data_IF_531046058458
#
_entry.id   IF_531046058458
#
_cell.length_a   1.000
_cell.length_b   1.000
_cell.length_c   1.000
_cell.angle_alpha   90.00
_cell.angle_beta   90.00
_cell.angle_gamma   90.00
#
_symmetry.space_group_name_H-M   'P 1'
#
loop_
_entity.id
_entity.type
_entity.pdbx_description
1 polymer ?
#
# COMPACT_ATOMS: atom_id res chain seq x y z
N UNK A 1 20.52 -3.60 -18.06
CA UNK A 1 19.49 -2.88 -16.67
C UNK A 1 20.37 -3.68 -15.57
N UNK A 2 20.63 -3.26 -14.55
CA UNK A 2 21.44 -3.20 -13.56
C UNK A 2 20.44 -4.36 -12.89
N UNK A 3 20.84 -5.24 -11.77
CA UNK A 3 20.02 -6.55 -11.23
C UNK A 3 19.41 -5.75 -10.91
N UNK A 4 19.35 -4.82 -9.75
CA UNK A 4 18.18 -3.94 -9.22
C UNK A 4 16.72 -3.62 -10.00
N UNK A 5 17.38 -3.00 -11.04
CA UNK A 5 16.38 -2.65 -12.12
C UNK A 5 15.75 -3.35 -12.67
N UNK A 6 16.12 -4.66 -12.72
CA UNK A 6 15.51 -6.07 -13.83
C UNK A 6 14.55 -6.42 -12.36
N UNK A 7 14.79 -6.36 -10.80
CA UNK A 7 13.82 -6.92 -9.94
C UNK A 7 13.06 -6.12 -9.66
N UNK A 8 13.07 -4.52 -9.94
CA UNK A 8 12.00 -3.54 -9.74
C UNK A 8 10.92 -4.03 -10.93
N UNK A 9 10.78 -4.02 -12.29
CA UNK A 9 10.57 -4.67 -13.25
C UNK A 9 9.55 -5.79 -13.28
N UNK A 10 9.93 -6.57 -12.22
CA UNK A 10 8.96 -7.96 -11.79
C UNK A 10 7.91 -7.65 -10.96
N UNK A 11 8.20 -6.39 -10.26
CA UNK A 11 7.17 -5.30 -9.25
C UNK A 11 5.66 -4.99 -10.33
N UNK A 12 5.07 -5.72 -9.93
CA UNK A 12 3.65 -5.36 -10.83
C UNK A 12 3.68 -3.86 -10.54
N UNK A 13 3.62 -3.20 -9.61
CA UNK A 13 3.11 -1.54 -10.00
C UNK A 13 4.31 -0.71 -10.38
N UNK A 14 5.57 -1.88 -10.63
CA UNK A 14 6.52 -0.49 -10.74
C UNK A 14 7.04 -0.96 -12.93
N UNK A 15 6.14 -1.81 -12.92
CA UNK A 15 6.21 -2.06 -14.71
C UNK A 15 5.63 -0.95 -15.21
N UNK A 16 5.19 0.20 -15.18
CA UNK A 16 4.61 1.28 -15.72
C UNK A 16 5.69 2.56 -15.27
N UNK A 17 6.22 2.28 -14.82
CA UNK A 17 7.57 3.20 -14.70
C UNK A 17 8.01 3.53 -15.56
N UNK A 18 8.60 4.87 -16.19
CA UNK A 18 9.88 5.08 -17.29
C UNK A 18 11.24 4.65 -16.49
N UNK A 19 12.08 4.57 -17.50
CA UNK A 19 13.67 4.28 -17.49
C UNK A 19 14.68 5.59 -16.64
N UNK A 20 13.78 6.42 -16.72
CA UNK A 20 13.81 7.31 -15.70
C UNK A 20 13.87 7.35 -14.18
N UNK A 21 12.42 7.16 -14.33
CA UNK A 21 12.19 6.96 -12.92
C UNK A 21 12.96 5.45 -12.08
N UNK A 22 12.93 4.60 -13.04
CA UNK A 22 13.55 3.22 -12.51
C UNK A 22 15.07 4.14 -12.40
N UNK A 23 15.25 4.55 -12.58
CA UNK A 23 17.10 4.52 -12.57
C UNK A 23 17.00 5.62 -11.12
N UNK A 24 15.95 6.74 -11.01
CA UNK A 24 16.21 7.49 -9.70
C UNK A 24 15.88 6.49 -8.57
N UNK A 25 14.88 5.65 -8.79
CA UNK A 25 14.51 4.73 -7.89
C UNK A 25 15.91 4.02 -7.09
N UNK A 26 16.54 3.28 -7.95
CA UNK A 26 17.62 2.35 -8.10
C UNK A 26 18.57 3.11 -7.19
N UNK A 27 18.74 4.52 -7.53
CA UNK A 27 20.04 5.21 -6.97
C UNK A 27 19.30 5.76 -5.87
N UNK A 28 18.07 5.97 -5.26
CA UNK A 28 17.84 6.35 -3.50
C UNK A 28 18.05 4.93 -2.80
N UNK A 29 17.72 3.85 -3.61
CA UNK A 29 18.06 2.53 -2.26
C UNK A 29 19.42 2.14 -1.66
N UNK A 30 19.18 1.94 -0.97
CA UNK A 30 20.56 1.99 0.29
C UNK A 30 20.47 0.27 1.02
N UNK A 31 22.17 0.20 0.72
CA UNK A 31 22.12 -1.50 1.15
C UNK A 31 22.68 -1.20 2.24
N UNK A 32 22.04 -2.89 2.76
CA UNK A 32 21.70 -3.08 4.35
C UNK A 32 22.44 -4.46 3.91
N UNK A 33 22.85 -5.14 5.36
CA UNK A 33 23.57 -6.29 5.97
C UNK A 33 23.03 -6.64 7.22
N UNK A 34 22.67 -7.77 7.27
CA UNK A 34 21.83 -8.47 8.42
C UNK A 34 22.70 -9.95 8.47
N UNK A 35 22.66 -10.20 9.83
CA UNK A 35 23.32 -11.34 10.19
C UNK A 35 22.23 -12.53 10.42
N UNK A 36 22.64 -13.42 10.63
CA UNK A 36 21.93 -14.97 10.58
C UNK A 36 20.69 -14.59 11.27
N UNK A 37 20.05 -15.06 11.66
CA UNK A 37 18.69 -15.01 12.53
C UNK A 37 18.04 -13.40 13.29
N UNK A 38 19.07 -12.17 12.38
CA UNK A 38 18.56 -11.09 12.47
C UNK A 38 16.99 -10.78 11.89
N UNK A 39 15.92 -10.13 13.12
CA UNK A 39 14.45 -9.49 12.62
C UNK A 39 15.00 -8.48 11.64
N UNK A 40 14.30 -8.55 10.11
CA UNK A 40 14.32 -7.06 9.26
C UNK A 40 13.29 -6.58 9.04
N UNK A 41 11.92 -7.37 9.43
CA UNK A 41 10.81 -6.89 9.56
C UNK A 41 9.84 -7.85 10.95
N UNK A 42 9.20 -7.20 11.21
CA UNK A 42 8.42 -7.56 12.47
C UNK A 42 6.25 -7.80 11.85
N UNK A 43 6.41 -8.66 12.16
CA UNK A 43 4.50 -8.30 11.97
C UNK A 43 3.43 -7.81 12.49
N UNK A 44 2.90 -7.27 12.08
CA UNK A 44 1.73 -6.31 12.66
C UNK A 44 2.60 -4.83 13.30
N UNK A 45 3.57 -4.28 13.07
CA UNK A 45 4.31 -2.86 13.05
C UNK A 45 4.12 -2.24 11.77
N UNK A 46 4.21 -1.18 11.75
CA UNK A 46 3.62 -0.16 10.31
C UNK A 46 4.80 -0.18 9.53
N UNK A 47 4.92 -0.54 8.30
CA UNK A 47 5.73 -0.97 7.35
C UNK A 47 6.29 0.10 6.76
N UNK A 48 7.60 1.17 6.73
CA UNK A 48 7.60 2.25 5.88
C UNK A 48 8.89 1.96 4.67
N UNK A 49 9.73 0.86 4.78
CA UNK A 49 10.46 0.11 3.62
C UNK A 49 9.99 -0.94 2.99
N UNK A 50 10.50 -0.81 1.63
CA UNK A 50 10.51 -2.57 1.03
C UNK A 50 12.11 -3.02 0.69
N UNK A 51 12.07 -3.93 0.21
CA UNK A 51 13.34 -4.78 0.45
C UNK A 51 13.65 -5.78 -0.95
N UNK A 52 14.97 -5.63 -1.20
CA UNK A 52 15.43 -6.53 -2.82
C UNK A 52 16.39 -7.52 -1.86
N UNK A 53 16.29 -8.43 -2.16
CA UNK A 53 17.58 -9.31 -1.67
C UNK A 53 18.38 -9.84 -2.86
N UNK A 54 19.81 -8.91 -2.35
CA UNK A 54 20.89 -9.19 -3.07
C UNK A 54 21.68 -9.99 -2.71
N UNK A 55 21.61 -10.91 -1.95
CA UNK A 55 23.04 -12.28 -1.83
C UNK A 55 21.92 -12.37 -0.32
N UNK A 56 22.24 -14.18 -0.16
CA UNK A 56 21.67 -14.71 1.02
C UNK A 56 20.17 -15.14 0.88
N UNK A 57 19.53 -15.24 1.88
CA UNK A 57 18.10 -15.97 2.11
C UNK A 57 17.43 -15.10 3.28
N UNK A 58 15.98 -15.17 3.22
CA UNK A 58 15.08 -14.27 4.12
C UNK A 58 13.89 -15.60 4.23
N UNK A 59 13.61 -15.41 5.57
CA UNK A 59 12.29 -16.41 5.68
C UNK A 59 11.27 -15.37 6.25
N UNK A 60 10.13 -15.71 5.53
CA UNK A 60 9.00 -15.01 6.29
C UNK A 60 8.09 -15.81 6.84
N UNK A 61 7.47 -15.17 8.09
CA UNK A 61 7.25 -16.27 9.18
C UNK A 61 5.86 -15.26 9.07
N UNK A 62 4.50 -16.24 9.05
CA UNK A 62 3.42 -15.50 9.68
C UNK A 62 2.76 -16.51 11.15
N UNK A 63 2.61 -15.67 12.12
CA UNK A 63 2.06 -16.22 13.19
C UNK A 63 3.22 -17.17 13.92
N UNK A 64 4.57 -16.92 13.39
CA UNK A 64 5.53 -17.51 13.83
C UNK A 64 5.92 -19.25 12.99
N UNK A 65 4.77 -19.37 11.87
CA UNK A 65 5.07 -20.18 11.27
C UNK A 65 5.66 -19.73 10.01
N UNK A 66 6.85 -20.54 9.90
CA UNK A 66 7.50 -20.24 8.42
C UNK A 66 6.25 -20.49 7.29
N UNK A 67 6.15 -19.26 6.08
CA UNK A 67 5.23 -19.53 5.31
C UNK A 67 6.02 -19.54 3.37
N UNK A 68 7.38 -18.44 3.94
CA UNK A 68 8.03 -18.96 2.44
C UNK A 68 9.19 -17.98 2.77
N UNK A 69 10.10 -18.95 1.76
CA UNK A 69 11.54 -18.41 1.65
C UNK A 69 11.95 -17.78 0.66
N UNK A 70 12.71 -16.79 0.83
CA UNK A 70 13.18 -15.90 -0.24
C UNK A 70 14.58 -16.27 -0.64
N UNK A 71 15.06 -17.44 -1.11
CA UNK A 71 16.50 -17.59 -1.38
C UNK A 71 16.94 -16.84 -2.09
N UNK A 72 18.63 -16.14 -2.36
CA UNK A 72 19.40 -15.25 -3.32
C UNK A 72 19.90 -16.43 -3.97
N UNK A 73 19.52 -17.63 -4.96
CA UNK A 73 20.34 -18.19 -5.75
C UNK A 73 21.38 -17.67 -6.33
N UNK A 74 22.49 -18.09 -7.30
CA UNK A 74 22.94 -17.72 -7.81
C UNK A 74 22.21 -16.45 -8.86
N UNK A 75 23.37 -15.47 -9.38
CA UNK A 75 22.71 -13.56 -9.69
C UNK A 75 22.01 -14.04 -10.65
N UNK A 76 22.04 -15.13 -11.72
CA UNK A 76 21.74 -15.67 -13.28
C UNK A 76 20.77 -16.38 -13.19
N UNK A 77 20.12 -16.92 -11.92
CA UNK A 77 19.04 -18.15 -12.06
C UNK A 77 18.40 -17.33 -12.26
N UNK A 78 17.03 -17.67 -13.69
CA UNK A 78 15.76 -16.96 -13.93
C UNK A 78 14.87 -17.92 -13.43
N UNK A 79 14.60 -18.93 -12.89
CA UNK A 79 13.85 -19.51 -12.33
C UNK A 79 12.89 -18.47 -10.16
N UNK A 80 13.97 -17.71 -10.22
CA UNK A 80 13.63 -17.01 -9.13
C UNK A 80 12.93 -15.75 -9.53
N UNK A 81 11.73 -16.00 -9.81
CA UNK A 81 11.30 -14.56 -10.23
C UNK A 81 11.20 -13.42 -8.92
N UNK A 82 11.38 -13.68 -7.60
CA UNK A 82 10.43 -12.89 -7.02
C UNK A 82 12.01 -12.82 -5.86
N UNK A 83 12.54 -11.57 -5.68
CA UNK A 83 13.98 -11.45 -5.27
C UNK A 83 13.36 -10.46 -3.98
N UNK A 84 11.86 -10.11 -3.51
CA UNK A 84 11.88 -8.98 -3.25
C UNK A 84 11.16 -9.19 -2.11
N UNK A 85 10.10 -8.47 -1.38
CA UNK A 85 9.45 -8.18 0.23
C UNK A 85 8.70 -6.92 0.92
N UNK A 86 7.96 -6.82 1.37
CA UNK A 86 7.74 -5.69 2.15
C UNK A 86 6.80 -4.67 1.15
N UNK A 87 6.97 -4.57 -0.57
CA UNK A 87 6.44 -4.00 -1.55
C UNK A 87 5.13 -3.12 -1.07
N UNK A 88 4.33 -3.97 -0.32
CA UNK A 88 2.83 -3.55 0.05
C UNK A 88 3.13 -2.02 1.13
N UNK A 89 4.30 -1.80 1.61
CA UNK A 89 4.79 -1.14 2.86
C UNK A 89 4.86 0.02 1.50
N UNK A 90 5.26 -0.19 0.76
CA UNK A 90 5.14 1.69 -0.39
C UNK A 90 3.59 1.92 -0.87
N UNK A 91 2.64 0.78 -1.09
CA UNK A 91 1.92 1.40 -1.06
C UNK A 91 0.79 2.23 0.19
N UNK A 92 0.81 1.58 0.69
CA UNK A 92 -0.34 1.14 1.88
C UNK A 92 1.04 1.18 3.77
N UNK A 93 -0.28 1.98 3.93
CA UNK A 93 0.44 2.37 5.60
C UNK A 93 -0.27 0.96 6.57
N UNK A 94 -0.29 0.20 6.28
CA UNK A 94 -0.55 -1.31 6.70
C UNK A 94 -0.21 -1.56 7.33
N UNK A 95 0.11 -2.13 8.41
CA UNK A 95 0.71 -3.33 9.14
C UNK A 95 1.70 -4.73 8.61
N UNK A 96 2.83 -4.96 8.82
CA UNK A 96 3.49 -5.88 8.26
C UNK A 96 2.19 -7.30 8.55
N UNK A 97 2.22 -8.02 7.53
CA UNK A 97 1.75 -9.39 7.40
C UNK A 97 2.00 -10.38 7.84
N UNK A 98 3.65 -10.34 7.91
CA UNK A 98 4.46 -11.02 8.55
C UNK A 98 5.93 -10.75 9.22
N UNK A 99 6.32 -11.61 9.69
CA UNK A 99 7.88 -11.11 9.95
C UNK A 99 8.72 -11.97 8.94
N UNK A 100 10.00 -11.02 8.93
CA UNK A 100 11.15 -11.62 7.78
C UNK A 100 12.20 -11.38 8.45
N UNK A 101 13.10 -12.60 8.60
CA UNK A 101 14.09 -12.83 9.37
C UNK A 101 15.14 -13.44 8.36
N UNK A 102 16.76 -12.78 8.64
CA UNK A 102 17.74 -13.22 7.57
C UNK A 102 17.91 -14.59 7.95
N UNK A 103 18.71 -15.45 7.15
CA UNK A 103 18.87 -16.54 6.96
C UNK A 103 20.36 -16.65 6.35
N UNK A 104 21.11 -17.03 7.27
CA UNK A 104 22.85 -16.18 7.30
C UNK A 104 23.10 -15.19 6.95
N UNK A 105 24.23 -14.65 6.61
CA UNK A 105 24.86 -13.42 6.27
C UNK A 105 23.74 -12.67 4.95
N UNK A 106 22.97 -11.54 5.10
CA UNK A 106 21.82 -11.10 4.14
C UNK A 106 22.43 -9.95 3.67
N UNK A 107 22.40 -9.65 2.68
CA UNK A 107 22.75 -8.12 1.78
C UNK A 107 21.01 -7.85 1.17
N UNK A 108 20.89 -6.87 1.52
CA UNK A 108 19.61 -6.07 0.96
C UNK A 108 19.85 -5.17 0.86
N UNK A 109 18.84 -4.60 -0.45
CA UNK A 109 18.36 -3.15 -0.65
C UNK A 109 17.47 -2.54 -0.09
N UNK A 110 17.02 -1.45 0.03
CA UNK A 110 16.03 -0.76 1.22
C UNK A 110 15.56 0.49 0.13
N UNK A 111 14.47 0.63 -0.30
CA UNK A 111 13.60 1.98 -0.27
C UNK A 111 12.59 2.31 0.60
N UNK A 112 12.70 3.58 0.79
CA UNK A 112 11.89 3.95 1.78
C UNK A 112 10.34 4.43 1.00
N UNK A 113 9.28 3.94 1.94
CA UNK A 113 7.86 4.73 1.23
C UNK A 113 8.26 6.01 0.75
N UNK A 114 8.81 7.05 1.46
CA UNK A 114 8.60 8.23 1.68
C UNK A 114 9.21 8.91 0.25
N UNK A 115 10.69 8.00 0.29
CA UNK A 115 11.67 8.52 -1.26
C UNK A 115 10.88 7.75 -1.91
N UNK A 116 10.05 6.76 -2.39
CA UNK A 116 9.25 6.36 -3.47
C UNK A 116 7.83 6.90 -3.55
N UNK A 117 7.13 7.50 -2.55
CA UNK A 117 6.22 8.76 -2.90
C UNK A 117 6.56 10.22 -3.80
N UNK A 118 7.87 10.29 -3.29
CA UNK A 118 8.38 11.95 -4.21
C UNK A 118 9.22 11.58 -5.41
N UNK A 119 9.62 10.23 -5.58
CA UNK A 119 9.58 10.04 -6.88
C UNK A 119 8.73 9.72 -7.70
N UNK A 120 7.65 9.18 -7.16
CA UNK A 120 6.56 8.58 -8.33
C UNK A 120 5.45 9.79 -8.37
N UNK A 121 5.21 10.75 -7.37
CA UNK A 121 3.97 12.06 -7.20
C UNK A 121 3.75 12.39 -8.61
N UNK A 122 5.04 12.46 -9.18
CA UNK A 122 4.57 13.41 -10.59
C UNK A 122 4.11 12.42 -11.52
N UNK A 123 3.82 10.90 -11.94
CA UNK A 123 3.20 10.15 -12.86
C UNK A 123 2.14 9.97 -12.45
N UNK A 124 0.93 10.39 -13.21
CA UNK A 124 -0.21 10.18 -13.03
C UNK A 124 -0.80 8.78 -13.52
N UNK A 125 0.62 7.61 -14.32
CA UNK A 125 -0.03 6.15 -14.51
C UNK A 125 0.66 5.56 -13.49
N UNK A 126 1.31 5.88 -12.88
CA UNK A 126 1.68 5.15 -11.13
C UNK A 126 0.69 6.05 -10.20
N UNK A 127 0.08 7.14 -9.98
CA UNK A 127 -1.08 7.35 -9.42
C UNK A 127 -2.31 6.36 -9.72
N UNK A 128 -2.76 6.08 -11.02
CA UNK A 128 -3.93 5.33 -11.72
C UNK A 128 -3.91 3.69 -11.32
N UNK A 129 -2.47 3.41 -11.50
CA UNK A 129 -2.34 1.90 -11.09
C UNK A 129 -2.09 1.99 -9.26
N UNK A 130 -1.71 2.71 -8.57
CA UNK A 130 -1.90 2.62 -6.87
C UNK A 130 -3.35 2.58 -7.13
N UNK A 131 -4.10 3.17 -7.63
CA UNK A 131 -6.24 3.54 -6.98
C UNK A 131 -6.53 2.31 -7.77
N UNK A 132 -6.20 1.61 -8.82
CA UNK A 132 -6.63 0.55 -9.33
C UNK A 132 -6.08 -0.81 -8.60
N UNK A 133 -5.03 -0.82 -7.71
CA UNK A 133 -4.92 -2.12 -7.18
C UNK A 133 -5.74 -1.55 -5.68
N UNK A 134 -5.56 -0.44 -5.36
CA UNK A 134 -6.37 0.18 -4.65
C UNK A 134 -7.82 -0.40 -4.62
N UNK A 135 -8.67 -0.23 -5.26
CA UNK A 135 -10.13 -0.34 -5.42
C UNK A 135 -9.98 -1.74 -5.65
N UNK A 136 -9.09 -2.54 -6.65
CA UNK A 136 -9.58 -4.24 -6.46
C UNK A 136 -8.91 -4.99 -5.13
N UNK A 137 -8.67 -4.41 -3.80
CA UNK A 137 -8.33 -4.79 -2.57
C UNK A 137 -9.17 -4.95 -1.58
N UNK A 138 -11.02 -3.41 -2.43
CA UNK A 138 -12.00 -3.24 -1.59
C UNK A 138 -12.87 -4.65 -2.21
N UNK A 139 -12.99 -5.47 -1.07
CA UNK A 139 -14.20 -6.52 -1.54
C UNK A 139 -15.21 -6.48 -2.34
N UNK A 140 -15.75 -5.21 -2.26
CA UNK A 140 -17.40 -4.63 -3.14
C UNK A 140 -16.65 -4.54 -4.83
N UNK A 141 -15.38 -4.20 -4.95
CA UNK A 141 -14.94 -4.01 -6.05
C UNK A 141 -14.09 -5.50 -6.88
N UNK A 142 -13.86 -6.53 -6.17
CA UNK A 142 -13.24 -7.43 -6.42
C UNK A 142 -13.43 -7.93 -7.69
N UNK A 143 -14.99 -7.99 -7.84
CA UNK A 143 -15.23 -8.96 -9.37
C UNK A 143 -15.68 -7.69 -10.30
N UNK A 144 -14.81 -6.63 -10.44
CA UNK A 144 -15.02 -5.82 -12.07
C UNK A 144 -13.91 -6.27 -12.56
N UNK A 145 -14.22 -6.06 -14.27
CA UNK A 145 -13.08 -6.07 -15.40
C UNK A 145 -12.27 -4.66 -14.55
N UNK A 146 -10.96 -5.25 -15.36
CA UNK A 146 -9.70 -4.15 -15.26
C UNK A 146 -10.52 -2.81 -16.70
N UNK A 147 -11.47 -2.53 -17.47
CA UNK A 147 -11.89 -1.67 -17.57
C UNK A 147 -13.13 -0.60 -17.09
N UNK A 148 -13.49 -1.82 -16.28
CA UNK A 148 -14.36 -1.22 -15.00
C UNK A 148 -13.28 -0.05 -13.63
N UNK A 149 -12.44 -1.24 -13.45
CA UNK A 149 -11.65 -0.18 -12.69
C UNK A 149 -11.14 0.60 -12.80
N UNK A 150 -10.46 0.58 -14.17
CA UNK A 150 -9.70 1.88 -14.83
C UNK A 150 -10.53 3.26 -15.00
N UNK A 151 -11.98 2.71 -15.45
CA UNK A 151 -13.39 4.62 -15.13
C UNK A 151 -13.18 4.68 -13.65
N UNK A 152 -13.92 3.54 -12.50
CA UNK A 152 -13.66 4.23 -11.28
C UNK A 152 -12.24 4.46 -10.83
N UNK A 153 -11.41 4.16 -11.24
CA UNK A 153 -10.07 5.62 -10.59
C UNK A 153 -9.97 6.36 -11.58
N UNK A 154 -10.52 6.79 -13.22
CA UNK A 154 -10.53 8.21 -13.65
C UNK A 154 -11.42 9.03 -12.49
N UNK A 155 -12.41 8.44 -11.82
CA UNK A 155 -13.35 9.36 -11.29
C UNK A 155 -13.32 9.44 -10.08
N UNK A 156 -12.09 9.24 -9.20
CA UNK A 156 -11.85 9.74 -7.86
C UNK A 156 -11.36 10.86 -8.12
N UNK A 157 -11.73 11.18 -7.20
CA UNK A 157 -11.41 13.01 -6.57
C UNK A 157 -11.11 12.85 -5.18
N UNK A 158 -9.57 13.38 -5.32
CA UNK A 158 -9.12 13.59 -3.93
C UNK A 158 -9.58 14.67 -3.38
N UNK A 159 -9.58 14.52 -1.41
CA UNK A 159 -10.14 15.47 -0.83
C UNK A 159 -9.06 15.57 0.69
N UNK A 160 -8.73 16.71 0.65
CA UNK A 160 -7.92 17.04 2.11
C UNK A 160 -8.89 17.11 2.89
N UNK A 161 -8.89 17.13 4.62
CA UNK A 161 -9.49 17.34 5.80
C UNK A 161 -8.37 17.80 6.65
N UNK A 162 -8.83 19.14 7.83
CA UNK A 162 -8.25 18.76 8.89
C UNK A 162 -8.53 18.10 10.05
N UNK A 163 -8.01 18.12 11.26
CA UNK A 163 -8.40 17.45 12.35
C UNK A 163 -9.42 17.95 13.04
N UNK A 164 -10.31 17.18 13.26
CA UNK A 164 -12.17 18.09 13.20
C UNK A 164 -12.86 17.90 12.30
N UNK A 165 -12.56 18.14 10.50
CA UNK A 165 -12.99 18.00 9.57
C UNK A 165 -14.34 17.19 9.97
N UNK A 166 -15.11 17.39 9.36
CA UNK A 166 -16.61 16.61 9.13
C UNK A 166 -16.70 16.46 7.61
N UNK A 167 -16.25 14.81 7.50
CA UNK A 167 -16.24 14.63 5.66
C UNK A 167 -17.66 14.10 5.85
N UNK A 168 -18.40 13.00 6.19
CA UNK A 168 -20.08 12.51 6.33
C UNK A 168 -20.84 12.80 7.41
N UNK A 169 -21.63 13.54 7.30
CA UNK A 169 -22.84 13.83 8.66
C UNK A 169 -24.08 12.55 8.52
N UNK A 170 -23.90 12.01 9.89
CA UNK A 170 -25.49 10.71 9.54
C UNK A 170 -26.48 11.63 9.60
N UNK A 171 -27.26 10.93 9.18
CA UNK A 171 -28.69 11.35 8.31
C UNK A 171 -28.31 11.65 7.55
N UNK A 172 -27.94 12.39 6.65
CA UNK A 172 -27.37 13.06 5.35
C UNK A 172 -28.02 12.25 4.27
N UNK A 173 -27.95 13.20 3.08
CA UNK A 173 -28.26 11.79 1.86
C UNK A 173 -26.74 11.47 1.30
N UNK A 174 -26.60 10.03 0.82
CA UNK A 174 -25.68 9.80 0.59
C UNK A 174 -25.18 9.60 -0.73
N UNK A 175 -24.50 10.55 -1.68
CA UNK A 175 -24.35 10.40 -2.68
C UNK A 175 -22.86 9.86 -3.35
N UNK A 176 -22.15 9.58 -2.62
CA UNK A 176 -20.52 9.51 -2.63
C UNK A 176 -20.25 8.43 -1.25
N UNK A 177 -18.93 7.78 -1.55
CA UNK A 177 -18.10 6.77 -1.15
C UNK A 177 -16.67 7.11 -0.97
N UNK A 178 -15.98 6.72 0.26
CA UNK A 178 -14.92 7.67 0.23
C UNK A 178 -14.06 5.87 0.57
N UNK A 179 -12.47 6.66 0.09
CA UNK A 179 -11.37 5.70 0.59
C UNK A 179 -10.59 6.44 1.27
N UNK A 180 -9.45 6.31 2.29
CA UNK A 180 -9.15 6.75 3.11
C UNK A 180 -6.98 6.93 2.46
N UNK A 181 -7.08 7.78 1.77
CA UNK A 181 -5.62 7.44 1.15
C UNK A 181 -4.70 8.32 1.61
N UNK A 182 -4.98 8.35 3.04
CA UNK A 182 -3.86 9.01 4.26
C UNK A 182 -4.38 9.40 5.02
N UNK A 183 -3.98 8.79 6.46
CA UNK A 183 -4.48 9.67 8.19
C UNK A 183 -5.85 8.80 8.64
N UNK A 184 -5.88 9.27 9.28
CA UNK A 184 -7.40 8.32 10.75
C UNK A 184 -8.37 9.80 10.40
N UNK A 185 -9.54 8.67 10.32
CA UNK A 185 -11.04 9.13 10.67
C UNK A 185 -11.86 8.44 11.83
N UNK A 186 -12.61 8.89 12.71
CA UNK A 186 -13.17 8.32 13.84
C UNK A 186 -14.47 8.18 12.58
N UNK A 187 -15.47 7.39 13.03
CA UNK A 187 -16.94 7.01 12.80
C UNK A 187 -17.83 7.40 14.14
N UNK A 188 -18.41 8.19 14.10
CA UNK A 188 -19.34 8.26 15.05
C UNK A 188 -21.14 8.15 15.00
N UNK A 189 -21.28 7.17 15.83
CA UNK A 189 -22.73 7.09 15.31
C UNK A 189 -23.49 7.74 16.95
N UNK A 190 -24.30 8.55 16.82
CA UNK A 190 -25.39 9.12 17.76
C UNK A 190 -24.00 9.74 18.89
N UNK A 191 -22.99 10.64 18.29
CA UNK A 191 -22.47 11.22 18.52
C UNK A 191 -20.88 10.41 19.65
N UNK A 192 -20.99 8.92 19.53
CA UNK A 192 -20.34 8.09 19.99
C UNK A 192 -19.38 7.26 19.08
N UNK A 193 -18.03 7.33 19.34
CA UNK A 193 -16.81 6.51 18.33
C UNK A 193 -17.27 5.17 18.42
N UNK A 194 -17.56 4.96 17.20
CA UNK A 194 -18.13 3.53 17.04
C UNK A 194 -16.67 2.26 16.33
N UNK A 195 -16.19 3.29 15.57
CA UNK A 195 -15.30 2.56 14.70
C UNK A 195 -13.81 3.96 14.40
N UNK A 196 -12.60 3.43 14.38
CA UNK A 196 -11.89 4.63 13.66
C UNK A 196 -10.95 3.65 12.15
N UNK A 197 -11.30 4.58 10.95
CA UNK A 197 -10.74 3.91 10.02
C UNK A 197 -9.53 4.63 9.47
N UNK A 198 -8.72 3.93 8.86
CA UNK A 198 -7.10 4.22 8.60
C UNK A 198 -6.94 4.33 7.41
N UNK A 199 -5.84 4.49 6.48
CA UNK A 199 -5.48 4.47 5.53
C UNK A 199 -5.25 2.74 4.61
N UNK A 200 -6.11 3.01 3.85
CA UNK A 200 -6.64 1.85 3.36
C UNK A 200 -8.31 1.04 3.67
N UNK A 201 -8.77 1.89 4.85
CA UNK A 201 -10.18 1.73 4.74
C UNK A 201 -11.05 2.26 3.88
N UNK A 202 -12.58 2.09 3.79
CA UNK A 202 -13.37 2.51 3.26
C UNK A 202 -14.46 3.19 3.89
N UNK A 203 -15.23 3.77 3.46
CA UNK A 203 -16.42 4.30 4.34
C UNK A 203 -17.98 5.32 3.41
N UNK A 204 -19.22 4.91 3.84
CA UNK A 204 -20.06 5.33 3.15
C UNK A 204 -20.74 4.74 1.87
N UNK A 205 -20.34 3.58 1.67
CA UNK A 205 -20.69 2.31 0.73
C UNK A 205 -22.06 2.16 0.36
N UNK A 206 -22.85 1.74 2.23
CA UNK A 206 -23.77 1.83 2.80
C UNK A 206 -24.97 2.54 1.53
N UNK A 207 -24.57 4.09 2.14
CA UNK A 207 -25.49 4.50 0.70
C UNK A 207 -25.57 4.95 -0.09
N UNK A 208 -24.50 4.45 -0.72
CA UNK A 208 -24.75 3.80 -2.61
C UNK A 208 -25.61 2.80 -2.68
N UNK A 209 -25.31 1.77 -1.80
CA UNK A 209 -25.61 0.22 -2.36
C UNK A 209 -27.41 0.25 -1.74
N UNK A 210 -27.53 1.29 -0.68
CA UNK A 210 -29.07 0.51 -0.15
C UNK A 210 -29.92 2.11 -0.47
N UNK A 211 -29.19 2.98 -0.84
CA UNK A 211 -30.32 4.22 -0.90
C UNK A 211 -30.57 4.86 0.48
N UNK A 212 -29.83 4.41 1.40
CA UNK A 212 -30.35 4.98 2.71
C UNK A 212 -29.33 6.32 3.20
N UNK A 213 -29.29 6.99 4.15
CA UNK A 213 -29.52 8.03 4.90
C UNK A 213 -27.70 7.50 5.73
N UNK A 214 -27.30 8.51 5.49
CA UNK A 214 -25.97 8.56 6.38
C UNK A 214 -25.88 7.93 7.60
N UNK A 215 -25.29 6.08 8.02
CA UNK A 215 -25.65 5.77 9.40
C UNK A 215 -24.35 6.09 10.64
N UNK A 216 -23.63 6.78 10.01
CA UNK A 216 -22.60 7.59 10.85
C UNK A 216 -22.01 8.94 10.42
N UNK A 217 -21.38 9.64 11.64
CA UNK A 217 -20.68 10.84 11.11
C UNK A 217 -19.38 9.77 10.67
N UNK A 218 -18.26 10.73 10.29
CA UNK A 218 -16.92 10.42 9.60
C UNK A 218 -16.15 11.70 9.78
N UNK A 219 -15.46 11.77 10.80
CA UNK A 219 -14.56 12.77 11.41
C UNK A 219 -13.18 12.48 10.66
N UNK A 220 -12.24 13.42 10.33
CA UNK A 220 -10.83 13.74 10.30
C UNK A 220 -10.32 13.29 11.96
N UNK A 221 -9.22 12.59 11.94
CA UNK A 221 -8.05 12.93 13.54
C UNK A 221 -6.94 12.99 13.09
N UNK A 222 -7.14 14.20 13.02
CA UNK A 222 -5.05 14.46 12.49
C UNK A 222 -5.78 14.97 10.76
N UNK A 223 -4.23 15.40 10.09
CA UNK A 223 -4.31 15.06 8.53
C UNK A 223 -5.19 14.21 8.08
N UNK A 224 -6.23 14.69 7.16
CA UNK A 224 -6.89 13.04 6.31
C UNK A 224 -6.80 13.55 4.82
N UNK A 225 -6.50 12.49 4.26
CA UNK A 225 -7.06 12.54 2.61
C UNK A 225 -7.75 11.58 2.57
N UNK A 226 -8.67 11.84 1.59
CA UNK A 226 -9.60 10.92 0.96
C UNK A 226 -9.67 11.03 -0.24
N UNK A 227 -10.09 9.95 -1.57
CA UNK A 227 -10.46 9.46 -2.67
C UNK A 227 -12.05 9.37 -2.49
N UNK A 228 -12.55 10.65 -2.64
CA UNK A 228 -14.13 10.49 -2.90
C UNK A 228 -14.88 9.22 -4.37
N UNK A 229 -15.58 9.08 -4.27
CA UNK A 229 -16.25 8.62 -6.00
C UNK A 229 -17.62 8.71 -5.99
N UNK A 230 -18.24 9.29 -6.56
CA UNK A 230 -19.79 9.96 -6.45
C UNK A 230 -20.25 9.91 -8.07
#
# INVERSE_FOLDING_TARGET
ASFLGRQLMTIFFMKSCTRKELHVLVGAMTSQTYEDGALIIKQGERGDAFYVVEDGQVDCLKDDEKVLSIPCPDKEDPSVERRYFGELALLYDAPRAASVKAVGRTKLWALDRTTFKSILQQSDDVKMMLYSKFVQSIHLFRDLKLSQVNALCSSLVAQDFDDGDTVVKQGDDGDAFYIVESGEAACLKDGVVVSIVHEGDYFGELALVRNEPRQATVRAKGKLSVLKIG
#
